data_IF_737342342692
#
_entry.id   IF_737342342692
#
_cell.length_a   1.000
_cell.length_b   1.000
_cell.length_c   1.000
_cell.angle_alpha   90.00
_cell.angle_beta   90.00
_cell.angle_gamma   90.00
#
_symmetry.space_group_name_H-M   'P 1'
#
loop_
_entity.id
_entity.type
_entity.pdbx_description
1 polymer ?
#
# COMPACT_ATOMS: atom_id res chain seq x y z
N UNK A 1 -9.97 11.20 -19.09
CA UNK A 1 -10.53 11.13 -17.82
C UNK A 1 -9.19 11.11 -17.24
N UNK A 2 -8.90 12.69 -16.28
CA UNK A 2 -8.19 12.64 -16.09
C UNK A 2 -7.68 11.81 -14.61
N UNK A 3 -9.29 11.12 -14.07
CA UNK A 3 -9.37 10.78 -13.06
C UNK A 3 -8.74 9.22 -12.51
N UNK A 4 -9.38 8.84 -13.71
CA UNK A 4 -8.91 7.45 -13.84
C UNK A 4 -7.81 7.08 -14.51
N UNK A 5 -6.70 7.89 -15.11
CA UNK A 5 -4.89 7.80 -15.14
C UNK A 5 -4.32 7.94 -14.11
N UNK A 6 -5.20 9.12 -12.98
CA UNK A 6 -3.76 9.90 -11.99
C UNK A 6 -3.98 8.55 -10.85
N UNK A 7 -5.31 8.52 -10.77
CA UNK A 7 -5.71 6.84 -10.19
C UNK A 7 -4.60 5.71 -9.87
N UNK A 8 -5.19 5.15 -11.98
CA UNK A 8 -4.20 3.86 -12.29
C UNK A 8 -2.89 4.15 -12.00
N UNK A 9 -2.10 5.25 -12.27
CA UNK A 9 -0.99 5.33 -11.95
C UNK A 9 -0.16 5.12 -10.61
N UNK A 10 -0.89 6.01 -9.61
CA UNK A 10 -0.44 5.63 -8.15
C UNK A 10 -0.58 4.64 -7.46
N UNK A 11 -1.29 3.64 -8.58
CA UNK A 11 -1.63 2.38 -7.74
C UNK A 11 -0.20 1.78 -8.24
N UNK A 12 0.04 1.78 -9.68
CA UNK A 12 1.00 0.73 -10.32
C UNK A 12 2.55 1.65 -9.34
N UNK A 13 2.73 3.11 -8.75
CA UNK A 13 3.78 3.26 -8.02
C UNK A 13 3.74 2.86 -6.93
N UNK A 14 2.57 2.50 -6.01
CA UNK A 14 2.51 1.79 -4.81
C UNK A 14 3.21 0.37 -5.32
N UNK A 15 2.41 -0.12 -6.09
CA UNK A 15 2.65 -1.74 -6.23
C UNK A 15 4.24 -1.74 -6.53
N UNK A 16 4.75 -1.10 -7.16
CA UNK A 16 6.45 -1.53 -7.47
C UNK A 16 7.43 -1.30 -6.26
N UNK A 17 6.70 -0.57 -5.51
CA UNK A 17 7.25 0.03 -4.65
C UNK A 17 6.85 -0.99 -3.17
N UNK A 18 5.69 -1.51 -3.21
CA UNK A 18 5.71 -2.76 -2.25
C UNK A 18 6.04 -4.21 -2.74
N UNK A 19 6.50 -4.40 -4.13
CA UNK A 19 7.05 -5.24 -4.42
C UNK A 19 8.63 -5.51 -4.71
N UNK A 20 8.78 -4.33 -5.41
CA UNK A 20 10.70 -3.80 -5.47
C UNK A 20 10.47 -4.53 -7.25
N UNK A 21 11.45 -3.68 -7.64
CA UNK A 21 11.63 -3.17 -9.03
C UNK A 21 11.79 -4.38 -9.56
N UNK A 22 12.79 -5.87 -9.05
CA UNK A 22 13.24 -6.89 -9.46
C UNK A 22 12.13 -7.76 -9.94
N UNK A 23 11.75 -7.82 -8.92
CA UNK A 23 9.76 -8.53 -8.47
C UNK A 23 8.87 -8.21 -9.41
N UNK A 24 8.71 -6.55 -9.71
CA UNK A 24 7.82 -6.34 -10.93
C UNK A 24 8.11 -6.51 -12.19
N UNK A 25 9.82 -6.40 -12.39
CA UNK A 25 9.86 -6.71 -13.88
C UNK A 25 10.11 -7.77 -14.08
N UNK A 26 10.34 -9.16 -13.09
CA UNK A 26 9.93 -10.36 -13.63
C UNK A 26 8.51 -10.62 -13.53
N UNK A 27 7.72 -10.31 -12.63
CA UNK A 27 6.05 -10.48 -13.05
C UNK A 27 5.69 -10.04 -14.02
N UNK A 28 5.77 -8.98 -14.60
CA UNK A 28 5.24 -8.43 -15.80
C UNK A 28 5.65 -9.13 -17.28
N UNK A 29 7.37 -9.18 -17.04
CA UNK A 29 7.71 -9.95 -18.43
C UNK A 29 7.42 -11.01 -18.13
N UNK A 30 6.74 -11.85 -16.68
CA UNK A 30 5.95 -13.67 -17.19
C UNK A 30 4.41 -13.26 -17.69
N UNK A 31 3.99 -12.49 -16.94
CA UNK A 31 3.02 -11.91 -17.66
C UNK A 31 2.62 -11.63 -19.00
N UNK A 32 3.57 -10.99 -19.82
CA UNK A 32 3.38 -10.55 -21.08
C UNK A 32 3.79 -12.06 -22.13
N UNK A 33 4.70 -12.32 -21.29
CA UNK A 33 4.99 -13.90 -22.44
C UNK A 33 3.89 -15.08 -22.19
N UNK A 34 3.22 -15.17 -21.03
CA UNK A 34 2.15 -15.79 -21.01
C UNK A 34 0.91 -15.87 -22.03
N UNK A 35 0.77 -14.23 -22.46
CA UNK A 35 -0.84 -13.72 -22.61
C UNK A 35 -0.57 -12.85 -23.61
N UNK A 36 0.62 -13.00 -24.08
CA UNK A 36 1.21 -12.67 -25.65
C UNK A 36 0.00 -12.51 -26.38
N UNK A 37 -0.41 -12.03 -26.91
CA UNK A 37 -1.77 -12.22 -28.12
C UNK A 37 -3.06 -12.75 -28.05
N UNK A 38 -2.95 -13.19 -26.17
CA UNK A 38 -4.73 -13.50 -26.06
C UNK A 38 -4.99 -12.33 -25.09
N UNK A 39 -5.87 -12.33 -25.25
CA UNK A 39 -7.20 -11.81 -23.84
C UNK A 39 -7.22 -12.24 -22.50
N UNK A 40 -7.22 -11.42 -21.47
CA UNK A 40 -6.46 -11.06 -20.35
C UNK A 40 -7.32 -10.72 -19.00
N UNK A 41 -7.05 -10.82 -17.91
CA UNK A 41 -8.32 -9.70 -16.88
C UNK A 41 -7.21 -10.29 -16.01
N UNK A 42 -7.21 -8.80 -15.11
CA UNK A 42 -6.58 -8.34 -13.80
C UNK A 42 -6.31 -8.99 -12.80
N UNK A 43 -6.75 -9.80 -12.65
CA UNK A 43 -6.32 -11.15 -11.63
C UNK A 43 -5.24 -12.27 -12.53
N UNK A 44 -4.91 -12.14 -13.29
CA UNK A 44 -4.19 -12.62 -13.88
C UNK A 44 -2.59 -11.82 -13.88
N UNK A 45 -2.36 -10.75 -14.50
CA UNK A 45 -1.51 -9.95 -13.54
C UNK A 45 -1.31 -9.74 -12.67
N UNK A 46 -2.20 -9.85 -10.95
CA UNK A 46 -1.91 -10.26 -9.89
C UNK A 46 -1.59 -11.63 -9.81
N UNK A 47 -1.58 -12.25 -10.07
CA UNK A 47 -1.11 -13.95 -9.98
C UNK A 47 0.30 -13.70 -10.23
N UNK A 48 0.89 -13.27 -11.64
CA UNK A 48 2.27 -12.74 -11.68
C UNK A 48 2.94 -12.09 -10.68
N UNK A 49 2.27 -11.56 -10.28
CA UNK A 49 3.13 -10.34 -9.74
C UNK A 49 3.32 -10.76 -8.13
N UNK A 50 2.08 -11.59 -7.88
CA UNK A 50 2.46 -12.35 -6.44
C UNK A 50 3.51 -13.22 -6.69
N UNK A 51 3.35 -13.91 -7.23
CA UNK A 51 4.04 -15.43 -7.80
C UNK A 51 5.69 -14.61 -7.62
N UNK A 52 5.88 -13.04 -8.56
CA UNK A 52 7.76 -12.92 -8.45
C UNK A 52 8.23 -12.24 -7.34
N UNK A 53 7.13 -11.61 -6.81
CA UNK A 53 7.14 -11.27 -5.30
C UNK A 53 7.21 -11.87 -3.94
N UNK A 54 6.84 -13.05 -4.13
CA UNK A 54 6.31 -14.41 -2.94
C UNK A 54 5.46 -13.41 -1.97
N UNK A 55 4.50 -12.82 -2.59
CA UNK A 55 3.13 -11.58 -1.60
C UNK A 55 1.84 -12.19 -2.01
N UNK A 56 1.39 -13.07 -0.89
CA UNK A 56 0.04 -13.87 -1.70
C UNK A 56 -1.10 -12.96 -1.41
N UNK A 57 -0.82 -12.22 -0.13
CA UNK A 57 -1.87 -11.00 -0.53
C UNK A 57 -1.83 -9.71 -1.40
N UNK A 58 -1.20 -9.67 -2.05
CA UNK A 58 -0.91 -8.60 -3.14
C UNK A 58 -2.16 -8.32 -3.68
N UNK A 59 -3.05 -9.35 -4.41
CA UNK A 59 -4.29 -9.28 -5.34
C UNK A 59 -5.72 -8.36 -4.25
N UNK A 60 -5.31 -8.35 -3.26
CA UNK A 60 -6.23 -8.53 -1.79
C UNK A 60 -6.28 -6.75 -1.65
N UNK A 61 -4.45 -6.34 -1.82
CA UNK A 61 -4.57 -5.38 -1.30
C UNK A 61 -5.12 -4.60 -2.97
N UNK A 62 -4.31 -4.64 -3.89
CA UNK A 62 -4.96 -3.92 -5.31
C UNK A 62 -6.09 -3.77 -5.56
N UNK A 63 -7.31 -5.30 -4.72
CA UNK A 63 -8.70 -5.14 -5.56
C UNK A 63 -9.34 -3.97 -4.46
N UNK A 64 -8.66 -3.55 -3.17
CA UNK A 64 -9.06 -2.44 -2.49
C UNK A 64 -9.03 -1.04 -3.09
N UNK A 65 -7.91 -1.22 -3.60
CA UNK A 65 -7.21 0.10 -4.61
C UNK A 65 -7.51 0.56 -5.83
N UNK A 66 -8.06 -0.67 -6.58
CA UNK A 66 -8.87 -0.83 -7.96
C UNK A 66 -10.38 -0.60 -8.49
N UNK A 67 -11.31 -1.13 -7.50
CA UNK A 67 -12.31 -1.21 -7.35
C UNK A 67 -13.57 -0.51 -6.33
N UNK A 68 -12.87 0.40 -5.36
CA UNK A 68 -13.38 1.35 -4.61
C UNK A 68 -13.26 2.75 -5.23
N UNK A 69 -13.93 3.59 -5.09
CA UNK A 69 -14.42 4.89 -5.84
C UNK A 69 -13.05 5.69 -4.40
N UNK A 70 -12.71 6.49 -4.67
CA UNK A 70 -11.82 7.77 -4.15
C UNK A 70 -10.48 7.32 -3.29
N UNK A 71 -10.17 7.70 -2.27
CA UNK A 71 -8.40 7.53 -1.65
C UNK A 71 -8.73 7.63 -0.28
N UNK A 72 -7.83 6.74 0.67
CA UNK A 72 -7.75 6.33 1.61
C UNK A 72 -6.98 7.99 2.00
N UNK A 73 -7.33 8.61 3.05
CA UNK A 73 -6.76 9.44 3.70
C UNK A 73 -6.34 9.01 5.25
N UNK A 74 -4.95 9.31 5.11
CA UNK A 74 -4.65 8.32 6.86
C UNK A 74 -4.28 9.68 7.84
N UNK A 75 -4.20 8.96 9.08
CA UNK A 75 -4.31 10.27 10.22
C UNK A 75 -3.24 9.74 10.86
N UNK A 76 -2.21 9.80 11.04
CA UNK A 76 -1.06 9.23 12.05
C UNK A 76 -0.88 10.23 13.26
N UNK A 77 -1.63 9.63 14.13
CA UNK A 77 -1.02 9.66 15.60
C UNK A 77 0.15 9.17 16.49
N UNK A 78 0.96 9.65 17.05
CA UNK A 78 2.26 9.11 17.29
C UNK A 78 2.48 9.47 19.14
N UNK A 79 3.02 8.64 19.80
CA UNK A 79 3.15 8.75 21.50
C UNK A 79 4.19 8.09 21.81
N UNK A 80 5.09 8.90 22.52
CA UNK A 80 5.90 8.57 23.01
C UNK A 80 5.93 7.65 24.44
N UNK A 81 6.57 6.24 24.09
CA UNK A 81 6.55 5.71 25.22
C UNK A 81 8.03 4.85 25.75
N UNK A 82 8.68 6.09 26.79
CA UNK A 82 9.69 5.31 27.29
C UNK A 82 10.99 5.25 25.77
N UNK A 83 11.85 4.35 25.26
CA UNK A 83 12.81 4.27 24.65
C UNK A 83 11.47 3.48 22.97
N UNK A 84 10.53 3.76 23.25
CA UNK A 84 9.44 3.17 22.03
C UNK A 84 8.54 4.08 21.33
N UNK A 85 7.73 3.88 20.44
CA UNK A 85 7.11 5.07 20.04
C UNK A 85 5.46 3.97 19.53
N UNK A 86 5.22 4.37 20.03
CA UNK A 86 3.39 3.87 19.64
C UNK A 86 2.71 4.92 18.37
N UNK A 87 2.48 4.34 17.52
CA UNK A 87 1.34 4.53 16.00
C UNK A 87 0.14 4.25 16.57
N UNK A 88 -0.55 5.09 16.37
CA UNK A 88 -2.17 5.03 15.94
C UNK A 88 -2.49 5.83 14.59
N UNK A 89 -2.52 4.70 13.72
CA UNK A 89 -2.98 4.40 12.61
C UNK A 89 -4.59 4.83 11.74
N UNK A 90 -5.29 5.58 11.80
CA UNK A 90 -6.44 6.02 11.27
C UNK A 90 -6.57 5.99 9.52
N UNK A 91 -7.45 5.69 9.39
CA UNK A 91 -8.52 5.69 7.51
C UNK A 91 -9.39 5.93 7.56
N UNK A 92 -9.55 6.74 6.46
CA UNK A 92 -11.18 7.52 6.13
C UNK A 92 -11.22 7.56 4.79
N UNK A 93 -12.38 7.89 3.93
CA UNK A 93 -12.35 7.64 2.96
C UNK A 93 -12.46 9.27 2.44
N UNK A 94 -11.46 9.53 1.49
CA UNK A 94 -11.48 10.75 0.48
C UNK A 94 -11.96 11.13 -0.34
N UNK A 95 -12.76 12.13 -0.97
CA UNK A 95 -13.73 12.57 -2.24
C UNK A 95 -13.28 13.86 -2.79
N UNK A 96 -13.38 14.61 -3.16
CA UNK A 96 -13.17 15.50 -4.16
C UNK A 96 -14.37 16.43 -3.53
N UNK A 97 -16.04 15.42 -3.70
CA UNK A 97 -17.13 16.16 -3.73
C UNK A 97 -17.01 16.58 -1.79
N UNK A 98 -16.85 16.68 -0.87
CA UNK A 98 -16.03 16.50 0.57
C UNK A 98 -17.18 15.25 0.96
N UNK A 99 -17.99 14.39 0.13
CA UNK A 99 -19.13 13.50 0.73
C UNK A 99 -17.97 12.35 1.83
N UNK A 100 -18.55 12.34 2.94
CA UNK A 100 -17.93 11.40 3.99
C UNK A 100 -18.79 10.14 3.78
N UNK A 101 -18.07 8.82 3.83
CA UNK A 101 -18.45 7.51 3.93
C UNK A 101 -17.30 6.56 4.14
N UNK A 102 -17.30 6.41 5.54
CA UNK A 102 -16.02 5.46 6.25
C UNK A 102 -16.56 3.65 6.19
N UNK A 103 -17.23 3.19 5.02
CA UNK A 103 -17.77 1.89 5.17
C UNK A 103 -16.72 1.44 3.90
N UNK A 104 -15.92 2.25 3.40
CA UNK A 104 -14.77 1.41 2.65
C UNK A 104 -13.51 1.51 3.16
N UNK A 105 -12.57 0.34 3.50
CA UNK A 105 -11.15 0.32 3.78
C UNK A 105 -10.24 -0.12 2.60
N UNK A 106 -9.39 0.01 2.70
CA UNK A 106 -7.71 0.09 1.83
C UNK A 106 -6.96 -0.62 3.07
N UNK A 107 -6.46 -1.67 2.22
CA UNK A 107 -5.53 -3.02 2.55
C UNK A 107 -4.47 -1.81 2.11
N UNK A 108 -3.32 -1.73 3.24
CA UNK A 108 -2.46 -0.60 2.94
C UNK A 108 -1.00 -1.03 3.57
N UNK A 109 0.15 -1.09 2.81
CA UNK A 109 1.27 -1.89 2.99
C UNK A 109 1.77 -0.46 3.23
N UNK A 110 2.68 -0.10 4.76
CA UNK A 110 3.17 1.39 5.20
C UNK A 110 4.85 0.66 5.26
N UNK A 111 5.26 2.06 4.76
CA UNK A 111 7.04 1.70 4.76
C UNK A 111 7.35 3.40 5.79
N UNK A 112 7.74 2.96 7.19
CA UNK A 112 8.61 3.99 8.06
C UNK A 112 9.75 3.81 7.86
N UNK A 113 10.19 5.26 7.56
CA UNK A 113 11.42 5.56 7.53
C UNK A 113 11.86 6.47 9.10
N UNK A 114 12.79 6.63 10.08
CA UNK A 114 13.13 7.34 10.89
C UNK A 114 14.25 8.33 10.79
N UNK A 115 14.75 9.43 11.67
CA UNK A 115 15.47 10.33 11.36
C UNK A 115 17.00 9.76 11.17
N UNK A 116 16.97 9.15 11.84
CA UNK A 116 18.18 7.99 12.09
C UNK A 116 18.45 7.30 10.45
N UNK A 117 17.68 6.71 9.93
CA UNK A 117 18.02 5.92 8.57
C UNK A 117 16.65 6.60 7.46
N UNK A 118 16.53 8.22 7.00
CA UNK A 118 15.78 8.91 6.78
C UNK A 118 15.51 7.93 5.11
N UNK A 119 16.43 7.20 4.30
CA UNK A 119 16.71 6.87 3.19
C UNK A 119 16.46 5.16 2.97
N UNK A 120 16.08 4.61 4.33
CA UNK A 120 15.55 3.03 4.37
C UNK A 120 14.89 3.19 4.96
N UNK A 121 13.66 1.94 4.62
CA UNK A 121 12.03 1.86 5.25
C UNK A 121 12.96 1.10 6.89
N UNK A 122 12.59 1.21 8.05
CA UNK A 122 13.09 0.42 9.09
C UNK A 122 11.65 -0.57 9.78
N UNK A 123 10.92 0.19 9.18
CA UNK A 123 9.95 -0.34 9.56
C UNK A 123 7.94 -0.96 8.39
N UNK A 124 7.85 -2.25 8.61
CA UNK A 124 6.66 -2.10 7.74
C UNK A 124 5.83 -2.92 8.07
N UNK A 125 4.61 -1.65 7.85
CA UNK A 125 3.38 -2.09 8.74
C UNK A 125 2.56 -2.57 8.05
N UNK A 126 1.27 -2.73 8.13
CA UNK A 126 0.05 -3.50 7.09
C UNK A 126 -0.82 -3.17 8.21
N UNK A 127 -1.34 -2.25 7.67
CA UNK A 127 -3.17 -1.79 7.76
C UNK A 127 -3.83 -2.95 7.36
N UNK A 128 -4.74 -3.84 7.67
CA UNK A 128 -5.50 -4.67 6.99
C UNK A 128 -6.90 -4.23 6.94
N UNK A 129 -6.85 -3.46 6.37
CA UNK A 129 -8.37 -2.96 6.16
C UNK A 129 -9.21 -2.47 7.28
N UNK A 130 -8.71 -2.34 8.28
CA UNK A 130 -9.19 -1.79 9.62
C UNK A 130 -9.41 -0.22 9.66
N UNK A 131 -10.12 0.08 10.26
CA UNK A 131 -10.50 1.56 10.70
C UNK A 131 -9.31 2.09 11.00
N UNK A 132 -8.77 1.78 12.29
CA UNK A 132 -8.03 2.33 13.20
C UNK A 132 -7.28 1.12 13.52
N UNK A 133 -5.53 1.36 13.74
CA UNK A 133 -4.84 0.05 14.24
C UNK A 133 -3.69 1.01 14.74
N UNK A 134 -3.21 0.39 15.55
CA UNK A 134 -2.01 0.84 16.93
C UNK A 134 -0.79 -0.36 16.17
N UNK A 135 0.70 0.58 16.17
CA UNK A 135 1.33 0.12 15.98
C UNK A 135 2.70 0.19 17.36
N UNK A 136 3.04 -0.82 17.99
CA UNK A 136 4.24 -0.67 18.79
C UNK A 136 5.72 0.04 18.27
N UNK A 137 6.55 0.58 17.87
CA UNK A 137 8.06 0.57 17.00
C UNK A 137 9.03 0.76 17.94
N UNK A 138 9.61 -0.05 18.45
CA UNK A 138 10.46 -0.85 19.49
C UNK A 138 11.74 0.35 19.08
N UNK A 139 12.66 0.47 20.01
CA UNK A 139 13.70 1.52 19.85
C UNK A 139 13.62 2.83 18.92
N UNK A 140 12.71 3.70 19.35
CA UNK A 140 12.94 4.51 18.46
C UNK A 140 12.64 5.99 19.51
N UNK A 141 13.47 6.23 20.64
CA UNK A 141 13.33 7.48 21.26
C UNK A 141 13.23 8.83 20.22
N UNK A 142 12.67 9.64 21.26
CA UNK A 142 12.85 11.30 20.54
C UNK A 142 14.32 11.56 20.91
N UNK A 143 14.57 12.10 19.47
CA UNK A 143 15.43 12.78 19.60
C UNK A 143 15.08 14.20 19.50
N UNK A 144 15.48 15.12 20.52
CA UNK A 144 15.62 15.87 20.94
C UNK A 144 16.37 16.88 19.75
#
# INVERSE_FOLDING_TARGET
DDITYGKGSSVIRLLHAYIGNEAFRRGLSNYLAEYAYKNTITDNLWFHLSKASNRTQLSDVLSTWTKQIGYPLLMVNQEQRGNDRLLTIEQTRFLADGTRDDSLKWKIPIDICTKSNPNSSVFQLYLNGEKKQEFLLKQVPDTE
#
